data_IF_716129498741
#
_entry.id   IF_716129498741
#
_cell.length_a   1.000
_cell.length_b   1.000
_cell.length_c   1.000
_cell.angle_alpha   90.00
_cell.angle_beta   90.00
_cell.angle_gamma   90.00
#
_symmetry.space_group_name_H-M   'P 1'
#
loop_
_entity.id
_entity.type
_entity.pdbx_description
1 polymer ?
#
# COMPACT_ATOMS: atom_id res chain seq x y z
N UNK A 1 16.00 17.27 18.06
CA UNK A 1 15.21 17.86 16.14
C UNK A 1 16.61 18.31 15.61
N UNK A 2 17.04 17.19 15.09
CA UNK A 2 18.29 17.47 14.21
C UNK A 2 17.86 17.47 12.14
N UNK A 3 16.58 16.96 12.23
CA UNK A 3 15.80 16.56 10.94
C UNK A 3 15.22 17.90 9.88
N UNK A 4 15.02 18.83 11.20
CA UNK A 4 14.07 20.03 10.44
C UNK A 4 14.27 21.16 9.45
N UNK A 5 16.24 20.82 9.37
CA UNK A 5 16.83 21.86 8.33
C UNK A 5 18.17 21.93 7.36
N UNK A 6 17.68 20.90 6.24
CA UNK A 6 18.30 20.48 5.75
C UNK A 6 17.53 21.04 4.15
N UNK A 7 18.20 22.37 3.15
CA UNK A 7 17.64 22.35 1.88
C UNK A 7 18.21 21.33 1.15
N UNK A 8 17.46 21.27 0.22
CA UNK A 8 17.04 20.14 -0.97
C UNK A 8 17.14 18.41 -0.18
N UNK A 9 16.54 18.26 0.68
CA UNK A 9 15.72 16.90 0.97
C UNK A 9 15.15 16.29 0.19
N UNK A 10 13.88 17.09 -0.30
CA UNK A 10 13.00 16.20 -1.37
C UNK A 10 14.00 15.41 -2.74
N UNK A 11 14.70 16.20 -2.99
CA UNK A 11 15.83 15.68 -4.16
C UNK A 11 16.24 14.72 -3.86
N UNK A 12 16.78 14.41 -2.78
CA UNK A 12 18.16 13.64 -2.17
C UNK A 12 16.88 12.11 -1.58
N UNK A 13 16.27 12.89 -1.30
CA UNK A 13 14.85 11.29 -1.10
C UNK A 13 14.46 10.53 -2.30
N UNK A 14 13.92 11.66 -3.38
CA UNK A 14 13.58 11.15 -4.30
C UNK A 14 14.68 10.32 -5.42
N UNK A 15 16.17 10.81 -5.34
CA UNK A 15 17.68 10.37 -5.88
C UNK A 15 17.55 8.72 -5.03
N UNK A 16 16.87 8.44 -3.07
CA UNK A 16 17.31 7.46 -2.97
C UNK A 16 16.23 6.26 -3.49
N UNK A 17 15.43 6.64 -3.64
CA UNK A 17 14.22 5.61 -3.86
C UNK A 17 14.74 5.63 -5.34
N UNK A 18 15.22 6.32 -6.20
CA UNK A 18 15.53 5.79 -7.71
C UNK A 18 16.67 4.96 -7.67
N UNK A 19 17.81 5.41 -6.85
CA UNK A 19 18.80 4.44 -6.81
C UNK A 19 18.96 3.24 -5.79
N UNK A 20 18.07 3.41 -4.86
CA UNK A 20 17.40 1.87 -3.92
C UNK A 20 16.47 1.26 -4.67
N UNK A 21 15.91 1.50 -5.55
CA UNK A 21 14.88 0.94 -6.74
C UNK A 21 16.30 -0.04 -7.48
N UNK A 22 16.94 0.28 -8.02
CA UNK A 22 17.53 -0.11 -8.96
C UNK A 22 18.42 -1.02 -8.28
N UNK A 23 19.40 -0.82 -6.86
CA UNK A 23 19.68 -1.64 -6.26
C UNK A 23 19.19 -2.94 -6.07
N UNK A 24 17.63 -2.74 -5.34
CA UNK A 24 17.05 -3.98 -5.39
C UNK A 24 16.95 -4.52 -6.63
N UNK A 25 16.16 -3.90 -8.17
CA UNK A 25 16.49 -4.96 -9.12
C UNK A 25 17.71 -5.53 -9.15
N UNK A 26 19.20 -5.35 -9.21
CA UNK A 26 20.11 -5.90 -9.62
C UNK A 26 20.50 -6.95 -8.37
N UNK A 27 20.09 -6.49 -7.45
CA UNK A 27 19.86 -7.84 -6.14
C UNK A 27 18.31 -8.84 -6.68
N UNK A 28 18.12 -8.59 -7.73
CA UNK A 28 16.88 -9.62 -8.45
C UNK A 28 15.80 -9.79 -7.14
N UNK A 29 15.41 -8.64 -6.19
CA UNK A 29 14.09 -8.27 -5.06
C UNK A 29 13.02 -8.20 -6.43
N UNK A 30 12.00 -8.56 -5.67
CA UNK A 30 10.80 -8.38 -6.29
C UNK A 30 10.60 -6.62 -5.94
N UNK A 31 11.14 -5.62 -7.21
CA UNK A 31 10.90 -4.40 -7.06
C UNK A 31 9.51 -3.67 -6.68
N UNK A 32 8.22 -4.29 -7.10
CA UNK A 32 6.74 -3.75 -7.26
C UNK A 32 6.42 -3.62 -5.65
N UNK A 33 7.65 -4.50 -4.90
CA UNK A 33 7.31 -4.36 -3.41
C UNK A 33 7.58 -3.23 -2.31
N UNK A 34 8.36 -2.53 -3.66
CA UNK A 34 8.66 -1.10 -2.91
C UNK A 34 6.98 0.41 -3.33
N UNK A 35 6.68 0.00 -4.58
CA UNK A 35 5.71 0.98 -4.57
C UNK A 35 4.20 0.28 -3.44
N UNK A 36 4.33 -1.23 -3.59
CA UNK A 36 3.59 -1.76 -2.54
C UNK A 36 3.58 -0.99 -0.71
N UNK A 37 4.62 -1.54 -0.41
CA UNK A 37 5.12 -0.39 0.79
C UNK A 37 4.72 0.64 0.86
N UNK A 38 4.78 1.64 -0.05
CA UNK A 38 4.66 3.23 0.03
C UNK A 38 3.30 3.15 -0.11
N UNK A 39 2.42 2.72 -0.43
CA UNK A 39 0.94 2.70 -0.71
C UNK A 39 0.37 1.91 0.42
N UNK A 40 1.28 1.32 1.25
CA UNK A 40 0.50 0.90 2.42
C UNK A 40 0.60 1.86 3.56
N UNK A 41 1.97 2.68 3.58
CA UNK A 41 2.35 3.72 4.36
C UNK A 41 1.24 5.06 4.13
N UNK A 42 0.62 4.91 2.93
CA UNK A 42 0.10 6.54 2.70
C UNK A 42 -1.54 5.51 3.28
N UNK A 43 -2.04 4.53 3.66
CA UNK A 43 -3.17 4.12 3.94
C UNK A 43 -3.21 3.78 5.39
N UNK A 44 -2.01 3.48 5.91
CA UNK A 44 -1.77 4.01 7.80
C UNK A 44 -2.33 5.79 7.41
N UNK A 45 -1.04 6.64 7.13
CA UNK A 45 -1.39 7.56 7.36
C UNK A 45 -3.39 8.25 6.97
N UNK A 46 -3.77 7.63 6.10
CA UNK A 46 -5.44 7.78 6.49
C UNK A 46 -6.06 7.55 7.59
N UNK A 47 -6.02 6.40 7.68
CA UNK A 47 -6.35 5.69 8.98
C UNK A 47 -6.04 6.51 10.07
N UNK A 48 -4.97 7.23 10.54
CA UNK A 48 -4.89 7.92 11.31
C UNK A 48 -5.30 9.23 11.48
N UNK A 49 -5.50 9.74 10.33
CA UNK A 49 -5.98 10.59 10.21
C UNK A 49 -7.64 10.72 10.01
N UNK A 50 -8.30 9.70 9.55
CA UNK A 50 -9.42 9.23 10.36
C UNK A 50 -10.10 8.96 11.78
N UNK A 51 -8.39 8.62 12.65
CA UNK A 51 -8.89 8.75 14.05
C UNK A 51 -8.54 9.65 14.59
N UNK A 52 -8.43 10.81 13.82
CA UNK A 52 -7.75 11.94 14.92
C UNK A 52 -6.40 12.16 15.28
N UNK A 53 -5.71 11.57 14.93
CA UNK A 53 -4.38 11.16 15.42
C UNK A 53 -2.94 11.59 14.59
N UNK A 54 -3.57 12.17 13.34
CA UNK A 54 -2.80 13.01 12.46
C UNK A 54 -2.60 14.37 12.39
N UNK A 55 -1.34 14.92 12.98
CA UNK A 55 -0.83 16.13 12.45
C UNK A 55 -0.88 16.18 11.09
N UNK A 56 -1.66 16.98 10.44
CA UNK A 56 -1.82 17.28 8.81
C UNK A 56 -0.90 18.74 9.11
N UNK A 57 0.59 18.35 8.76
CA UNK A 57 2.08 18.61 8.37
C UNK A 57 1.62 18.84 6.63
N UNK A 58 1.59 20.65 6.45
CA UNK A 58 1.11 20.74 5.08
C UNK A 58 2.54 20.25 4.13
N UNK A 59 1.92 19.31 2.89
CA UNK A 59 3.33 19.16 2.23
C UNK A 59 4.52 20.11 2.17
N UNK A 60 3.88 21.59 2.08
CA UNK A 60 5.10 22.64 1.67
C UNK A 60 5.89 22.98 3.10
N UNK A 61 5.37 22.35 4.34
CA UNK A 61 6.24 22.63 5.62
C UNK A 61 6.61 20.99 6.09
N UNK A 62 6.63 19.76 5.02
CA UNK A 62 7.04 18.58 5.41
C UNK A 62 8.47 18.71 4.13
N UNK A 63 9.69 18.63 5.18
CA UNK A 63 10.85 18.14 4.57
C UNK A 63 11.17 16.90 3.48
N UNK A 64 9.74 15.87 3.86
CA UNK A 64 10.01 15.06 2.97
C UNK A 64 8.38 14.88 1.78
N UNK A 65 8.33 14.32 0.47
CA UNK A 65 7.73 14.02 -0.20
C UNK A 65 6.27 13.12 0.44
N UNK A 66 5.59 13.34 0.22
CA UNK A 66 4.61 12.36 0.58
C UNK A 66 4.51 10.55 0.58
N UNK A 67 3.83 9.67 1.38
CA UNK A 67 3.75 8.68 1.18
C UNK A 67 3.19 7.88 -0.26
N UNK A 68 2.52 9.11 -0.97
CA UNK A 68 1.61 8.63 -1.82
C UNK A 68 2.42 9.30 -3.48
N UNK A 69 3.10 10.36 -2.99
CA UNK A 69 4.14 10.58 -4.14
C UNK A 69 5.36 9.80 -4.65
N UNK A 70 6.11 9.18 -3.50
CA UNK A 70 6.78 8.64 -3.19
C UNK A 70 6.28 6.98 -3.66
N UNK A 71 5.42 6.09 -3.65
CA UNK A 71 4.73 5.96 -4.21
C UNK A 71 4.71 6.14 -6.03
N UNK A 72 3.81 7.15 -6.17
CA UNK A 72 3.74 7.54 -7.63
C UNK A 72 5.27 7.66 -8.71
N UNK A 73 6.21 8.44 -7.38
CA UNK A 73 7.45 8.14 -8.82
C UNK A 73 8.17 6.95 -8.89
N UNK A 74 7.83 5.75 -7.57
CA UNK A 74 8.37 4.42 -8.23
C UNK A 74 7.63 3.79 -9.12
N UNK A 75 6.20 3.92 -8.80
CA UNK A 75 5.50 3.53 -10.33
C UNK A 75 5.75 3.86 -11.49
N UNK A 76 6.60 5.01 -11.74
CA UNK A 76 6.60 5.98 -12.96
C UNK A 76 8.11 4.91 -13.23
N UNK A 77 9.18 4.59 -12.17
CA UNK A 77 10.37 3.91 -12.46
C UNK A 77 10.21 1.86 -12.85
N UNK A 78 8.90 1.78 -12.54
CA UNK A 78 8.83 0.19 -12.38
C UNK A 78 9.36 -0.77 -13.34
N UNK A 79 8.63 0.16 -14.68
CA UNK A 79 9.40 -0.37 -16.81
C UNK A 79 10.39 -0.93 -16.74
N UNK A 80 11.57 0.33 -15.50
CA UNK A 80 12.72 0.33 -16.43
C UNK A 80 13.32 -0.77 -15.13
N UNK A 81 13.10 -0.41 -13.72
CA UNK A 81 13.27 -1.31 -12.70
C UNK A 81 13.50 -2.79 -13.27
N UNK A 82 12.00 -3.75 -13.64
CA UNK A 82 11.78 -4.42 -14.31
C UNK A 82 12.89 -4.97 -15.56
N UNK A 83 12.76 -4.39 -16.31
CA UNK A 83 13.74 -4.49 -17.27
C UNK A 83 15.29 -4.84 -16.93
N UNK A 84 16.10 -3.25 -15.72
CA UNK A 84 17.30 -3.48 -15.43
C UNK A 84 16.54 -5.52 -14.52
N UNK A 85 16.25 -5.55 -13.90
CA UNK A 85 15.95 -7.17 -13.43
C UNK A 85 16.82 -8.08 -14.48
N UNK A 86 15.68 -7.95 -15.46
CA UNK A 86 15.49 -8.71 -16.65
C UNK A 86 16.87 -8.67 -17.46
N UNK A 87 17.99 -7.54 -17.16
CA UNK A 87 19.00 -7.71 -17.84
C UNK A 87 20.41 -8.43 -17.08
N UNK A 88 20.02 -8.47 -15.71
CA UNK A 88 20.56 -9.14 -14.37
C UNK A 88 20.68 -10.59 -14.69
N UNK A 89 19.20 -10.81 -15.60
CA UNK A 89 19.59 -12.50 -15.67
C UNK A 89 18.97 -12.89 -14.13
N UNK A 90 18.01 -12.11 -13.63
CA UNK A 90 17.36 -12.32 -11.93
C UNK A 90 16.08 -14.07 -12.65
N UNK A 91 15.57 -14.22 -11.71
CA UNK A 91 14.50 -15.08 -11.38
C UNK A 91 13.11 -14.60 -11.96
N UNK A 92 12.03 -14.95 -12.68
CA UNK A 92 10.99 -14.43 -12.74
C UNK A 92 9.76 -13.89 -11.62
N UNK A 93 9.34 -12.78 -11.69
CA UNK A 93 8.41 -11.99 -10.83
C UNK A 93 7.77 -13.46 -10.44
N UNK A 94 6.85 -13.17 -9.30
CA UNK A 94 5.83 -13.83 -8.62
C UNK A 94 4.69 -13.49 -9.87
N UNK A 95 3.86 -14.16 -10.19
CA UNK A 95 2.60 -13.98 -10.97
C UNK A 95 1.19 -12.94 -9.83
N UNK A 96 1.26 -12.56 -8.72
CA UNK A 96 0.34 -12.11 -7.90
C UNK A 96 1.30 -10.76 -7.61
N UNK A 97 0.94 -9.73 -8.35
CA UNK A 97 1.82 -8.23 -7.92
C UNK A 97 0.91 -7.47 -7.28
N UNK A 98 1.84 -7.42 -5.77
CA UNK A 98 1.53 -6.58 -4.86
C UNK A 98 1.42 -5.58 -4.62
N UNK A 99 1.14 -4.82 -5.57
CA UNK A 99 0.69 -3.42 -6.27
C UNK A 99 -1.15 -3.30 -5.64
N UNK A 100 -1.46 -4.61 -6.10
CA UNK A 100 -3.25 -4.66 -6.20
C UNK A 100 -4.01 -5.01 -5.14
N UNK A 101 -3.06 -5.91 -4.21
CA UNK A 101 -3.85 -5.79 -2.81
C UNK A 101 -3.85 -4.29 -1.86
N UNK A 102 -2.59 -3.42 -2.24
CA UNK A 102 -2.82 -1.90 -1.98
C UNK A 102 -3.99 -1.57 -2.48
N UNK A 103 -3.76 -1.37 -3.99
CA UNK A 103 -4.74 -0.75 -4.65
C UNK A 103 -6.28 -0.71 -4.04
N UNK A 104 -6.42 -2.34 -3.73
CA UNK A 104 -7.64 -2.71 -3.53
C UNK A 104 -8.25 -1.74 -2.15
N UNK A 105 -7.14 -1.82 -0.78
CA UNK A 105 -7.74 -1.24 0.14
C UNK A 105 -7.31 -0.01 0.30
N UNK A 106 -6.55 0.66 -1.08
CA UNK A 106 -6.81 2.27 -0.93
C UNK A 106 -8.40 2.80 -2.03
N UNK A 107 -8.78 1.91 -2.30
CA UNK A 107 -10.06 2.21 -2.84
C UNK A 107 -11.36 1.97 -1.98
N UNK A 108 -11.27 1.04 -0.97
CA UNK A 108 -12.27 0.63 0.29
C UNK A 108 -11.86 2.08 0.78
N UNK A 109 -10.99 2.62 1.36
CA UNK A 109 -10.89 3.77 2.46
C UNK A 109 -11.39 5.08 1.14
N UNK A 110 -11.15 5.42 0.06
CA UNK A 110 -11.56 6.39 -0.57
C UNK A 110 -13.28 6.54 -0.84
N UNK A 111 -14.17 5.18 -0.87
CA UNK A 111 -15.13 4.79 -1.09
C UNK A 111 -16.46 5.40 0.31
N UNK A 112 -17.00 6.49 0.19
CA UNK A 112 -17.86 7.03 1.17
C UNK A 112 -18.85 5.81 1.79
N UNK A 113 -18.50 5.30 3.23
CA UNK A 113 -19.62 4.42 3.42
C UNK A 113 -20.85 4.96 3.67
N UNK A 114 -21.36 4.66 2.19
CA UNK A 114 -22.85 4.13 2.29
C UNK A 114 -23.55 3.07 2.64
N UNK A 115 -23.51 2.65 4.03
CA UNK A 115 -24.73 2.12 4.92
C UNK A 115 -23.85 2.10 6.21
N UNK A 116 -24.25 2.75 7.01
CA UNK A 116 -24.06 2.59 8.49
C UNK A 116 -23.31 1.46 9.16
N UNK A 117 -22.73 1.10 10.32
CA UNK A 117 -22.13 -0.01 10.57
C UNK A 117 -23.60 -0.39 11.81
N UNK A 118 -24.50 -1.00 11.61
CA UNK A 118 -24.59 -2.03 12.06
C UNK A 118 -24.35 -3.07 12.63
N UNK A 119 -23.51 -2.91 13.41
CA UNK A 119 -23.37 -4.50 14.49
C UNK A 119 -24.39 -4.68 14.94
N UNK A 120 -24.39 -6.61 13.78
CA UNK A 120 -25.50 -7.48 13.68
C UNK A 120 -24.77 -8.89 14.50
N UNK A 121 -25.04 -8.79 16.09
CA UNK A 121 -25.01 -9.73 16.43
C UNK A 121 -24.89 -11.06 15.66
N UNK A 122 -23.82 -12.12 16.15
CA UNK A 122 -23.54 -13.41 15.95
C UNK A 122 -24.91 -13.80 15.77
N UNK A 123 -25.75 -15.05 14.95
CA UNK A 123 -26.83 -16.11 15.29
C UNK A 123 -26.16 -17.38 16.34
N UNK A 124 -26.20 -17.34 17.33
CA UNK A 124 -26.10 -18.69 17.73
C UNK A 124 -26.65 -19.99 17.17
N UNK A 125 -25.89 -21.06 16.94
CA UNK A 125 -25.91 -22.38 17.03
C UNK A 125 -27.38 -22.51 17.20
N UNK A 126 -27.76 -23.39 16.59
CA UNK A 126 -28.72 -24.33 17.08
C UNK A 126 -29.41 -25.16 16.37
N UNK A 127 -29.95 -26.74 16.07
CA UNK A 127 -30.45 -27.54 15.81
C UNK A 127 -30.75 -27.79 14.43
N UNK A 128 -30.27 -28.57 13.91
CA UNK A 128 -30.80 -29.68 12.75
C UNK A 128 -32.16 -30.46 13.28
N UNK A 129 -33.46 -30.12 13.44
CA UNK A 129 -33.88 -31.27 13.01
C UNK A 129 -34.34 -31.51 11.93
N UNK A 130 -34.45 -32.86 11.50
CA UNK A 130 -35.11 -33.40 9.85
C UNK A 130 -36.15 -34.14 10.40
N UNK A 131 -36.87 -33.31 9.79
CA UNK A 131 -38.16 -33.88 9.29
C UNK A 131 -38.47 -35.44 8.31
N UNK A 132 -38.66 -36.19 8.75
CA UNK A 132 -39.05 -37.40 8.42
C UNK A 132 -40.38 -37.21 7.41
N UNK A 133 -40.32 -37.79 6.33
CA UNK A 133 -41.21 -37.97 5.36
C UNK A 133 -42.34 -38.67 5.56
N UNK A 134 -43.74 -38.24 4.94
CA UNK A 134 -44.91 -38.95 5.38
C UNK A 134 -45.33 -40.06 4.75
N UNK A 135 -45.82 -41.08 4.67
CA UNK A 135 -47.40 -42.17 4.73
C UNK A 135 -47.49 -41.76 3.57
N UNK A 136 -47.27 -42.93 2.53
CA UNK A 136 -48.49 -43.65 2.02
C UNK A 136 -47.35 -45.33 1.30
#
# INVERSE_FOLDING_TARGET
QVLLQLPYSRILENEADFVGLQVAAKACYDVREASAFWGKMSIIDKLREARGEAVKEPAWLSTHPSHTDRQEMIDLQMSEAIMLRDACQCPRLKSKDPRHSVWMLQKQLVQPSSKGMQLKESPGNNDQKISTESIV
#
